data_IF_479587589849
#
_entry.id   IF_479587589849
#
_cell.length_a   1.000
_cell.length_b   1.000
_cell.length_c   1.000
_cell.angle_alpha   90.00
_cell.angle_beta   90.00
_cell.angle_gamma   90.00
#
_symmetry.space_group_name_H-M   'P 1'
#
loop_
_entity.id
_entity.type
_entity.pdbx_description
1 polymer ?
#
# COMPACT_ATOMS: atom_id res chain seq x y z
N UNK A 1 -6.63 11.37 -8.41
CA UNK A 1 -6.56 10.00 -8.45
C UNK A 1 -6.38 9.59 -9.87
N UNK A 2 -4.71 8.86 -10.10
CA UNK A 2 -4.59 8.17 -11.10
C UNK A 2 -5.71 7.35 -11.73
N UNK A 3 -6.35 7.21 -13.30
CA UNK A 3 -7.62 6.43 -13.29
C UNK A 3 -6.74 4.84 -13.16
N UNK A 4 -5.44 4.83 -13.86
CA UNK A 4 -5.34 3.43 -13.61
C UNK A 4 -5.31 2.21 -12.18
N UNK A 5 -4.38 2.83 -11.60
CA UNK A 5 -4.37 1.95 -10.33
C UNK A 5 -6.10 1.84 -9.79
N UNK A 6 -7.07 3.13 -10.03
CA UNK A 6 -9.05 2.98 -9.64
C UNK A 6 -8.91 1.87 -10.40
N UNK A 7 -8.96 1.88 -12.02
CA UNK A 7 -9.46 0.85 -12.87
C UNK A 7 -8.90 -0.41 -12.29
N UNK A 8 -7.37 -0.73 -12.26
CA UNK A 8 -7.43 -1.78 -11.82
C UNK A 8 -7.52 -2.61 -10.66
N UNK A 9 -7.69 -1.32 -9.32
CA UNK A 9 -8.83 -2.27 -7.98
C UNK A 9 -9.97 -2.47 -8.46
N UNK A 10 -10.51 -1.85 -9.40
CA UNK A 10 -11.63 -2.03 -9.61
C UNK A 10 -11.83 -3.50 -10.19
N UNK A 11 -10.94 -3.41 -11.40
CA UNK A 11 -11.26 -4.80 -11.80
C UNK A 11 -10.72 -6.52 -11.14
N UNK A 12 -10.11 -5.54 -9.91
CA UNK A 12 -9.72 -6.86 -8.83
C UNK A 12 -10.75 -7.24 -8.34
N UNK A 13 -11.25 -5.90 -7.79
CA UNK A 13 -12.98 -6.13 -6.80
C UNK A 13 -13.65 -7.03 -7.83
N UNK A 14 -14.59 -6.64 -9.25
CA UNK A 14 -15.02 -7.23 -10.24
C UNK A 14 -14.58 -8.87 -10.22
N UNK A 15 -13.42 -9.15 -10.35
CA UNK A 15 -13.02 -10.38 -10.67
C UNK A 15 -13.29 -11.22 -8.87
N UNK A 16 -13.29 -10.81 -8.54
CA UNK A 16 -13.31 -11.31 -6.99
C UNK A 16 -15.29 -11.96 -6.58
N UNK A 17 -15.46 -10.50 -7.09
CA UNK A 17 -17.03 -10.52 -7.27
C UNK A 17 -17.69 -11.65 -8.14
N UNK A 18 -17.37 -11.53 -9.46
CA UNK A 18 -17.56 -12.64 -10.35
C UNK A 18 -17.17 -14.00 -9.99
N UNK A 19 -16.03 -14.36 -9.54
CA UNK A 19 -15.52 -15.56 -8.83
C UNK A 19 -16.52 -16.29 -8.10
N UNK A 20 -17.18 -15.05 -6.70
CA UNK A 20 -17.80 -15.70 -5.96
C UNK A 20 -19.74 -16.12 -6.51
N UNK A 21 -19.79 -15.26 -7.35
CA UNK A 21 -20.65 -15.40 -8.13
C UNK A 21 -20.95 -17.00 -8.87
N UNK A 22 -19.69 -17.07 -9.66
CA UNK A 22 -19.70 -18.50 -10.28
C UNK A 22 -19.69 -19.90 -8.99
N UNK A 23 -19.12 -19.48 -8.10
CA UNK A 23 -19.40 -20.33 -6.77
C UNK A 23 -20.67 -20.54 -6.64
N UNK A 24 -21.39 -19.58 -5.94
CA UNK A 24 -22.80 -19.82 -6.29
C UNK A 24 -23.62 -20.42 -6.74
N UNK A 25 -23.65 -20.02 -7.75
CA UNK A 25 -23.97 -20.67 -9.10
C UNK A 25 -23.62 -22.71 -9.49
N UNK A 26 -22.57 -22.39 -8.66
CA UNK A 26 -22.03 -24.01 -9.44
C UNK A 26 -22.73 -24.76 -7.77
N UNK A 27 -22.22 -24.05 -6.53
CA UNK A 27 -23.37 -24.51 -5.99
C UNK A 27 -24.56 -24.93 -5.78
N UNK A 28 -25.42 -24.08 -6.13
CA UNK A 28 -27.08 -24.21 -6.56
C UNK A 28 -27.10 -24.63 -7.66
N UNK A 29 -26.32 -25.63 -8.46
CA UNK A 29 -26.84 -26.47 -9.66
C UNK A 29 -26.12 -27.54 -8.89
N UNK A 30 -25.59 -28.17 -7.97
CA UNK A 30 -24.91 -29.25 -7.28
C UNK A 30 -26.33 -29.75 -6.61
N UNK A 31 -26.88 -28.59 -5.45
CA UNK A 31 -27.84 -28.72 -4.98
C UNK A 31 -29.20 -29.32 -5.62
N UNK A 32 -29.37 -28.27 -6.25
CA UNK A 32 -30.65 -28.79 -7.33
C UNK A 32 -30.83 -29.92 -8.17
N UNK A 33 -29.29 -30.60 -8.57
CA UNK A 33 -29.19 -31.94 -9.55
C UNK A 33 -29.71 -33.09 -8.47
N UNK A 34 -28.45 -33.05 -7.05
CA UNK A 34 -28.98 -33.86 -6.06
C UNK A 34 -30.40 -33.66 -5.85
N UNK A 35 -31.36 -32.63 -4.85
CA UNK A 35 -32.12 -32.54 -4.95
C UNK A 35 -33.32 -31.60 -5.19
N UNK A 36 -33.96 -31.89 -6.21
CA UNK A 36 -34.61 -30.77 -6.85
C UNK A 36 -35.91 -30.43 -6.35
N UNK A 37 -36.06 -30.56 -5.17
CA UNK A 37 -37.25 -30.94 -4.06
C UNK A 37 -37.23 -28.77 -3.49
N UNK A 38 -35.74 -28.79 -3.62
CA UNK A 38 -35.47 -27.47 -2.79
C UNK A 38 -35.71 -26.25 -3.47
N UNK A 39 -35.15 -26.60 -5.25
CA UNK A 39 -35.91 -25.61 -6.24
C UNK A 39 -36.94 -24.83 -5.97
N UNK A 40 -37.88 -26.05 -5.55
CA UNK A 40 -39.56 -25.81 -5.78
C UNK A 40 -40.03 -25.13 -4.44
N UNK A 41 -39.16 -25.64 -3.35
CA UNK A 41 -39.17 -25.20 -1.89
C UNK A 41 -38.70 -23.52 -2.00
N UNK A 42 -37.79 -23.01 -2.87
CA UNK A 42 -37.47 -21.65 -2.67
C UNK A 42 -37.85 -20.91 -3.49
N UNK A 43 -38.66 -21.24 -4.87
CA UNK A 43 -39.41 -20.68 -5.34
C UNK A 43 -41.02 -20.45 -4.86
N UNK A 44 -41.43 -21.36 -4.02
CA UNK A 44 -42.72 -20.87 -3.37
C UNK A 44 -42.58 -19.98 -2.02
N UNK A 45 -41.32 -20.39 -1.05
CA UNK A 45 -40.85 -19.04 -0.35
C UNK A 45 -40.49 -18.06 -0.90
N UNK A 46 -40.13 -17.71 -2.20
CA UNK A 46 -39.92 -16.13 -2.66
C UNK A 46 -41.60 -15.94 -3.28
N UNK A 47 -42.47 -16.49 -3.49
CA UNK A 47 -43.54 -16.18 -4.03
C UNK A 47 -44.45 -15.68 -2.78
N UNK A 48 -44.29 -16.51 -1.63
CA UNK A 48 -45.40 -16.06 -0.42
C UNK A 48 -44.18 -14.70 0.16
N UNK A 49 -43.32 -14.41 0.28
CA UNK A 49 -42.18 -13.21 0.59
C UNK A 49 -42.40 -12.24 -0.48
N UNK A 50 -42.94 -12.06 -1.89
CA UNK A 50 -43.68 -11.49 -2.57
C UNK A 50 -45.00 -10.97 -1.60
N UNK A 51 -45.95 -12.31 -1.21
CA UNK A 51 -47.74 -11.76 -1.24
C UNK A 51 -47.36 -11.32 0.13
N UNK A 52 -46.35 -11.62 0.87
CA UNK A 52 -46.14 -11.04 2.39
C UNK A 52 -45.43 -10.05 2.14
N UNK A 53 -44.80 -9.24 1.73
CA UNK A 53 -44.25 -7.50 1.48
C UNK A 53 -45.73 -6.82 1.05
N UNK A 54 -47.05 -7.50 -0.18
CA UNK A 54 -47.75 -6.51 0.00
C UNK A 54 -49.00 -6.62 1.20
N UNK A 55 -48.94 -7.90 1.74
CA UNK A 55 -49.85 -7.51 3.11
C UNK A 55 -49.31 -6.29 3.89
N UNK A 56 -47.99 -6.86 4.33
CA UNK A 56 -47.52 -5.59 5.51
C UNK A 56 -47.52 -4.58 5.04
N UNK A 57 -47.25 -4.16 3.55
CA UNK A 57 -47.94 -2.38 2.87
C UNK A 57 -49.64 -2.02 3.13
N UNK A 58 -49.68 -3.13 2.46
CA UNK A 58 -51.68 -3.00 2.71
C UNK A 58 -51.91 -2.54 4.41
N UNK A 59 -51.21 -3.35 5.12
CA UNK A 59 -51.16 -3.18 6.91
C UNK A 59 -52.44 -4.01 7.09
N UNK A 60 -52.22 -5.92 6.10
CA UNK A 60 -53.14 -6.39 6.78
C UNK A 60 -52.43 -7.81 7.78
N UNK A 61 -51.99 -7.51 8.96
CA UNK A 61 -51.92 -7.97 9.64
C UNK A 61 -51.64 -9.15 10.20
N UNK A 62 -53.38 -10.04 10.46
CA UNK A 62 -53.32 -11.12 10.15
C UNK A 62 -53.00 -11.87 8.67
N UNK A 63 -53.24 -11.56 7.47
CA UNK A 63 -52.99 -12.06 6.37
C UNK A 63 -51.47 -12.22 6.59
N UNK A 64 -50.52 -11.03 6.73
CA UNK A 64 -49.44 -10.64 6.76
C UNK A 64 -48.65 -12.01 7.54
N UNK A 65 -49.02 -12.80 9.16
CA UNK A 65 -48.71 -13.40 10.09
C UNK A 65 -48.91 -14.53 9.37
N UNK A 66 -50.45 -14.76 8.69
CA UNK A 66 -50.65 -16.10 7.75
C UNK A 66 -49.40 -16.82 7.04
N UNK A 67 -49.08 -15.74 6.50
CA UNK A 67 -47.77 -16.28 5.06
C UNK A 67 -46.65 -16.48 5.67
N UNK A 68 -46.18 -14.97 7.04
CA UNK A 68 -44.88 -15.93 7.83
C UNK A 68 -44.62 -17.53 8.14
N UNK A 69 -45.90 -17.70 8.54
CA UNK A 69 -45.92 -18.86 9.42
C UNK A 69 -45.87 -20.24 7.94
N UNK A 70 -46.28 -19.79 7.13
CA UNK A 70 -46.52 -20.77 6.17
C UNK A 70 -44.97 -20.77 5.22
N UNK A 71 -43.96 -19.79 5.40
CA UNK A 71 -42.81 -19.18 4.70
C UNK A 71 -41.71 -20.21 5.74
N UNK A 72 -42.28 -20.02 7.68
CA UNK A 72 -41.19 -20.79 8.19
C UNK A 72 -41.45 -22.28 8.22
N UNK A 73 -42.44 -22.48 8.07
CA UNK A 73 -42.65 -24.15 7.52
C UNK A 73 -42.09 -24.98 6.54
N UNK A 74 -42.41 -24.04 5.35
CA UNK A 74 -41.61 -24.71 4.19
C UNK A 74 -39.99 -24.31 4.27
N UNK A 75 -39.52 -23.15 5.26
CA UNK A 75 -37.86 -23.02 5.53
C UNK A 75 -37.41 -24.23 6.23
N UNK A 76 -37.97 -24.92 7.19
CA UNK A 76 -37.59 -25.71 8.34
C UNK A 76 -37.70 -26.76 7.44
N UNK A 77 -38.82 -27.10 6.22
CA UNK A 77 -38.69 -28.36 5.40
C UNK A 77 -37.94 -28.45 4.60
N UNK A 78 -37.52 -27.33 4.09
CA UNK A 78 -35.80 -26.67 3.12
C UNK A 78 -34.70 -27.48 3.83
N UNK A 79 -34.38 -26.97 5.00
CA UNK A 79 -33.45 -26.73 6.00
C UNK A 79 -33.13 -28.43 6.37
N UNK A 80 -33.86 -29.28 6.64
CA UNK A 80 -34.38 -30.76 6.94
C UNK A 80 -33.75 -31.09 5.88
N UNK A 81 -34.49 -31.55 4.18
CA UNK A 81 -33.91 -31.81 3.15
C UNK A 81 -32.71 -31.39 2.71
N UNK A 82 -31.48 -30.21 3.35
CA UNK A 82 -30.37 -30.05 3.20
C UNK A 82 -29.39 -30.39 3.41
N UNK A 83 -29.75 -30.43 5.36
CA UNK A 83 -29.38 -31.65 6.18
C UNK A 83 -28.86 -33.12 5.90
N UNK A 84 -30.35 -33.87 5.25
CA UNK A 84 -30.42 -35.00 4.53
C UNK A 84 -29.44 -35.31 3.70
N UNK A 85 -29.18 -34.42 2.84
CA UNK A 85 -28.20 -34.38 1.60
C UNK A 85 -26.69 -33.81 1.97
N UNK A 86 -26.68 -34.13 2.93
CA UNK A 86 -25.14 -33.23 3.63
C UNK A 86 -24.57 -31.80 2.80
N UNK A 87 -25.70 -30.66 3.27
CA UNK A 87 -25.84 -29.43 2.89
C UNK A 87 -26.51 -28.91 3.81
N UNK A 88 -25.93 -27.52 3.61
CA UNK A 88 -26.27 -26.44 5.21
C UNK A 88 -26.96 -25.40 4.16
N UNK A 89 -27.57 -24.71 5.34
CA UNK A 89 -28.44 -23.36 4.31
C UNK A 89 -27.77 -22.32 4.51
N UNK A 90 -26.03 -22.63 4.58
CA UNK A 90 -25.19 -21.67 4.16
C UNK A 90 -24.89 -21.71 2.93
N UNK A 91 -24.82 -22.95 2.41
CA UNK A 91 -24.69 -23.07 0.75
C UNK A 91 -26.15 -22.64 -0.11
N UNK A 92 -26.73 -21.85 0.83
CA UNK A 92 -28.03 -21.14 -0.38
C UNK A 92 -27.37 -19.77 -0.05
N UNK A 93 -26.46 -19.40 1.04
CA UNK A 93 -26.41 -17.57 0.58
C UNK A 93 -24.62 -17.33 -0.11
N UNK A 94 -24.67 -16.51 -0.63
CA UNK A 94 -23.82 -15.97 -1.77
C UNK A 94 -22.67 -15.11 -0.97
N UNK A 95 -21.74 -15.49 -0.07
CA UNK A 95 -20.38 -15.27 0.34
C UNK A 95 -19.98 -14.15 -0.21
N UNK A 96 -19.35 -13.57 0.22
CA UNK A 96 -18.89 -12.26 -0.33
C UNK A 96 -17.48 -11.68 0.27
N UNK A 97 -16.24 -11.75 -0.57
CA UNK A 97 -15.01 -10.87 0.34
C UNK A 97 -14.95 -10.03 1.38
N UNK A 98 -15.45 -8.86 0.46
CA UNK A 98 -16.20 -7.92 1.91
C UNK A 98 -17.39 -7.64 2.22
N UNK A 99 -17.93 -8.09 3.48
CA UNK A 99 -19.23 -7.77 3.82
C UNK A 99 -19.75 -6.75 4.02
N UNK A 100 -19.35 -5.54 4.09
CA UNK A 100 -19.78 -4.30 3.84
C UNK A 100 -19.96 -3.90 2.75
N UNK A 101 -19.62 -4.11 1.46
CA UNK A 101 -19.92 -3.97 0.46
C UNK A 101 -20.11 -4.59 -0.20
N UNK A 102 -20.37 -5.47 -0.36
CA UNK A 102 -20.64 -6.96 -0.82
C UNK A 102 -19.90 -6.75 -2.14
N UNK A 103 -18.88 -6.58 -1.90
CA UNK A 103 -17.72 -6.64 -3.65
C UNK A 103 -18.07 -5.89 -4.28
N UNK A 104 -18.76 -4.65 -3.89
CA UNK A 104 -18.90 -3.17 -5.19
C UNK A 104 -17.68 -2.46 -5.19
N UNK A 105 -16.79 -2.40 -3.72
CA UNK A 105 -16.17 -1.45 -3.80
C UNK A 105 -16.87 0.25 -3.24
N UNK A 106 -18.15 -0.29 -3.10
CA UNK A 106 -18.58 1.23 -2.50
C UNK A 106 -20.08 1.12 -1.55
N UNK A 107 -20.02 1.81 -0.93
CA UNK A 107 -21.48 2.37 0.12
C UNK A 107 -21.73 3.32 -0.20
N UNK A 108 -22.99 3.63 -0.14
CA UNK A 108 -23.63 5.26 -0.27
C UNK A 108 -23.21 6.13 -1.00
N UNK A 109 -22.48 5.87 -2.44
CA UNK A 109 -21.31 6.56 -3.04
C UNK A 109 -20.42 6.78 -3.06
N UNK A 110 -19.81 6.50 -1.47
CA UNK A 110 -18.17 6.42 -1.18
C UNK A 110 -17.40 5.08 -1.08
N UNK A 111 -16.27 5.42 -1.70
CA UNK A 111 -15.44 4.09 -1.75
C UNK A 111 -15.31 3.47 -0.26
N UNK A 112 -15.43 1.90 -0.53
CA UNK A 112 -15.95 1.13 0.78
C UNK A 112 -14.07 0.72 1.22
N UNK A 113 -14.17 0.75 2.35
CA UNK A 113 -12.41 0.28 3.18
C UNK A 113 -11.95 -0.74 1.89
N UNK A 114 -12.41 -1.75 1.88
CA UNK A 114 -11.65 -2.93 1.01
C UNK A 114 -11.60 -1.73 -0.78
N UNK A 115 -11.91 -1.39 -1.22
CA UNK A 115 -11.50 -0.56 -2.57
C UNK A 115 -10.23 0.50 -2.19
N UNK A 116 -10.24 1.48 -1.18
CA UNK A 116 -9.20 2.20 -0.62
C UNK A 116 -7.72 1.04 -0.73
N UNK A 117 -8.13 0.23 0.66
CA UNK A 117 -6.98 -0.83 0.73
C UNK A 117 -6.37 -1.44 -1.07
N UNK A 118 -7.33 -1.80 -2.00
CA UNK A 118 -6.99 -2.26 -3.22
C UNK A 118 -6.49 -1.83 -4.02
N UNK A 119 -6.63 -0.05 -3.82
CA UNK A 119 -6.27 0.62 -4.96
C UNK A 119 -4.87 0.97 -4.29
N UNK A 120 -4.36 0.99 -3.04
CA UNK A 120 -2.95 1.39 -2.17
C UNK A 120 -2.01 -0.28 -2.50
N UNK A 121 -2.55 -1.02 -2.52
CA UNK A 121 -2.12 -2.45 -3.22
C UNK A 121 -1.82 -2.58 -4.51
N UNK A 122 -2.69 -2.05 -5.16
CA UNK A 122 -2.20 -1.86 -7.30
C UNK A 122 -1.22 -0.41 -6.98
N UNK A 123 -1.50 0.36 -6.12
CA UNK A 123 0.03 1.57 -6.46
C UNK A 123 1.02 1.41 -5.88
N UNK A 124 1.12 0.33 -4.78
CA UNK A 124 2.30 -0.63 -4.36
C UNK A 124 3.23 -1.76 -5.33
N UNK A 125 2.08 -2.57 -6.15
CA UNK A 125 2.63 -3.36 -7.04
C UNK A 125 3.79 -2.60 -8.06
N UNK A 126 2.78 -1.59 -8.79
CA UNK A 126 3.10 -0.69 -10.21
C UNK A 126 4.44 -0.20 -9.57
N UNK A 127 4.79 -0.10 -8.28
CA UNK A 127 6.18 0.80 -7.75
C UNK A 127 7.15 -0.20 -7.43
N UNK A 128 6.91 -1.50 -7.24
CA UNK A 128 7.56 -2.56 -7.16
C UNK A 128 8.38 -3.59 -7.90
N UNK A 129 7.21 -2.85 -8.80
CA UNK A 129 7.58 -3.54 -10.42
C UNK A 129 8.74 -2.21 -11.06
N UNK A 130 8.67 -1.10 -10.69
CA UNK A 130 9.96 -0.04 -10.45
C UNK A 130 11.31 -0.33 -10.05
N UNK A 131 11.38 -0.99 -8.92
CA UNK A 131 12.18 -1.08 -7.93
C UNK A 131 10.85 -1.91 -6.76
N UNK A 132 12.11 -3.40 -6.70
CA UNK A 132 11.11 -3.92 -5.61
C UNK A 132 12.23 -3.57 -4.30
N UNK A 133 11.09 -3.04 -2.99
CA UNK A 133 11.69 -1.97 -2.12
C UNK A 133 12.77 -3.32 -1.36
N UNK A 134 13.64 -3.60 -0.73
CA UNK A 134 14.33 -4.40 0.04
C UNK A 134 13.49 -5.09 1.26
N UNK A 135 13.67 -5.85 1.27
CA UNK A 135 12.96 -6.49 2.87
C UNK A 135 13.63 -6.27 3.61
N UNK A 136 13.08 -4.75 4.45
CA UNK A 136 14.29 -4.70 5.92
C UNK A 136 13.49 -4.15 6.90
N UNK A 137 14.07 -4.11 8.46
CA UNK A 137 13.49 -3.73 9.35
C UNK A 137 14.31 -3.64 10.29
N UNK A 138 14.03 -2.83 11.06
CA UNK A 138 14.85 -1.86 12.31
C UNK A 138 15.64 -2.90 12.91
N UNK A 139 15.13 -4.39 13.30
CA UNK A 139 15.54 -5.36 14.36
C UNK A 139 16.73 -6.37 13.17
N UNK A 140 16.94 -6.12 12.08
CA UNK A 140 17.84 -6.99 11.81
C UNK A 140 19.10 -5.52 11.32
N UNK A 141 18.86 -4.34 11.81
CA UNK A 141 19.80 -3.55 11.49
C UNK A 141 20.81 -3.82 12.50
N UNK A 142 21.99 -4.35 12.18
CA UNK A 142 23.02 -4.71 13.16
C UNK A 142 23.99 -3.37 13.65
N UNK A 143 24.23 -2.91 14.33
CA UNK A 143 25.16 -1.52 14.94
C UNK A 143 26.68 -2.14 15.49
N UNK A 144 26.88 -3.31 15.72
CA UNK A 144 27.95 -3.82 15.86
C UNK A 144 28.80 -4.20 14.44
N UNK A 145 28.30 -3.37 13.19
CA UNK A 145 29.36 -3.58 12.29
C UNK A 145 30.19 -2.17 12.09
N UNK A 146 29.62 -1.23 12.69
CA UNK A 146 30.29 0.26 13.07
C UNK A 146 30.89 -0.08 14.28
N UNK A 147 32.34 0.69 14.00
CA UNK A 147 33.55 0.45 14.83
C UNK A 147 32.86 1.36 16.06
N UNK A 148 33.59 0.71 17.14
CA UNK A 148 33.73 1.30 18.57
C UNK A 148 34.66 2.34 18.93
N UNK A 149 35.77 1.96 18.02
CA UNK A 149 36.90 3.28 18.29
C UNK A 149 36.71 4.54 17.14
N UNK A 150 37.23 5.47 18.07
CA UNK A 150 36.93 6.72 17.82
C UNK A 150 37.82 6.96 16.11
N UNK A 151 37.66 7.30 15.44
CA UNK A 151 38.21 8.00 14.00
C UNK A 151 38.32 9.39 13.49
N UNK A 152 39.27 9.95 13.40
CA UNK A 152 39.52 10.92 12.77
C UNK A 152 38.81 11.64 11.48
N UNK A 153 37.71 12.32 10.99
CA UNK A 153 37.01 12.94 10.04
C UNK A 153 38.06 13.98 9.43
N UNK A 154 37.93 14.31 8.21
CA UNK A 154 38.61 15.24 6.99
C UNK A 154 38.17 16.44 7.85
N UNK A 155 37.92 16.79 8.21
CA UNK A 155 37.73 18.23 9.47
C UNK A 155 38.20 18.38 10.72
N UNK A 156 39.00 17.73 11.33
CA UNK A 156 39.64 17.31 12.54
C UNK A 156 38.66 16.36 13.53
N UNK A 157 37.39 16.50 12.70
CA UNK A 157 36.76 15.91 14.65
C UNK A 157 36.74 14.60 14.49
N UNK A 158 36.65 14.28 16.16
CA UNK A 158 36.61 12.95 16.52
C UNK A 158 35.70 11.88 16.17
N UNK A 159 35.30 11.25 15.57
CA UNK A 159 33.92 10.16 15.81
C UNK A 159 33.89 9.12 16.01
N UNK A 160 33.37 8.66 17.04
CA UNK A 160 32.84 6.90 17.10
C UNK A 160 31.89 6.74 16.21
N UNK A 161 32.17 6.12 15.16
CA UNK A 161 30.75 5.60 14.21
C UNK A 161 29.69 4.71 14.99
N UNK A 162 30.16 3.83 16.11
CA UNK A 162 29.01 3.10 16.64
C UNK A 162 27.81 4.25 17.16
N UNK A 163 28.27 5.12 18.12
CA UNK A 163 27.80 5.78 18.83
C UNK A 163 26.65 6.95 17.79
N UNK A 164 27.64 7.47 16.50
CA UNK A 164 26.85 8.22 15.75
C UNK A 164 25.93 8.03 15.02
N UNK A 165 26.26 6.25 14.31
CA UNK A 165 24.81 5.81 14.04
C UNK A 165 23.94 5.04 14.74
N UNK A 166 24.35 4.93 15.86
CA UNK A 166 22.97 4.57 17.05
C UNK A 166 21.80 6.27 17.28
N UNK A 167 22.86 7.08 17.12
CA UNK A 167 22.02 8.17 16.93
C UNK A 167 21.04 8.39 15.61
N UNK A 168 21.08 7.86 14.63
CA UNK A 168 20.98 7.82 13.47
C UNK A 168 19.60 7.08 13.60
N UNK A 169 20.20 5.91 14.19
CA UNK A 169 19.11 4.39 14.12
C UNK A 169 18.21 5.14 15.02
N UNK A 170 18.57 5.69 16.28
CA UNK A 170 17.46 5.79 17.35
C UNK A 170 16.50 6.68 16.47
N UNK A 171 16.73 7.83 16.07
CA UNK A 171 16.14 8.80 15.41
C UNK A 171 14.83 8.58 14.09
N UNK A 172 15.63 7.14 13.18
CA UNK A 172 15.01 6.42 12.54
C UNK A 172 13.81 6.03 12.62
N UNK A 173 13.95 5.21 14.07
CA UNK A 173 12.85 4.27 14.96
C UNK A 173 11.67 5.68 15.61
N UNK A 174 12.35 7.08 16.03
CA UNK A 174 11.49 7.61 16.66
C UNK A 174 10.92 7.70 15.26
N UNK A 175 10.72 8.74 14.53
CA UNK A 175 10.69 9.01 12.81
C UNK A 175 9.37 8.10 12.06
N UNK A 176 10.10 6.95 12.89
CA UNK A 176 8.74 5.85 12.09
C UNK A 176 7.52 5.71 13.01
N UNK A 177 7.79 5.36 14.20
CA UNK A 177 6.79 5.10 15.31
C UNK A 177 5.76 6.62 15.06
N UNK A 178 6.54 7.61 15.09
CA UNK A 178 5.72 8.64 15.39
C UNK A 178 5.51 9.62 14.09
N UNK A 179 4.85 8.82 13.26
CA UNK A 179 5.23 9.07 11.14
C UNK A 179 3.98 10.16 11.48
N UNK A 180 3.69 11.37 11.16
CA UNK A 180 3.02 12.43 10.28
C UNK A 180 2.68 12.86 9.09
N UNK A 181 2.66 12.78 8.19
CA UNK A 181 2.55 13.41 6.68
C UNK A 181 2.97 14.86 7.17
N UNK A 182 3.35 15.45 8.28
CA UNK A 182 3.62 16.81 8.39
C UNK A 182 5.42 16.75 8.67
N UNK A 183 6.14 15.43 9.17
CA UNK A 183 7.13 15.29 8.88
C UNK A 183 8.11 15.98 8.38
N UNK A 184 9.35 16.41 8.77
CA UNK A 184 10.36 16.83 7.79
C UNK A 184 10.74 15.51 6.99
N UNK A 185 11.25 15.86 5.83
CA UNK A 185 12.02 15.03 4.93
C UNK A 185 13.20 14.60 5.33
N UNK A 186 13.88 13.75 5.26
CA UNK A 186 14.97 13.17 5.39
C UNK A 186 15.86 13.03 4.21
N UNK A 187 17.21 13.43 4.49
CA UNK A 187 18.16 13.38 3.83
C UNK A 187 19.59 12.26 4.03
N UNK A 188 19.63 11.27 3.60
CA UNK A 188 20.81 10.48 3.87
C UNK A 188 22.00 10.65 3.52
N UNK A 189 23.30 10.88 3.56
CA UNK A 189 24.45 10.81 2.59
C UNK A 189 25.18 9.66 3.11
N UNK A 190 26.23 9.57 2.77
CA UNK A 190 27.39 8.60 2.65
C UNK A 190 28.06 7.76 1.42
N UNK A 191 29.07 6.92 1.88
CA UNK A 191 29.40 6.13 1.14
C UNK A 191 28.35 5.25 1.08
N UNK A 192 28.88 3.78 0.08
CA UNK A 192 27.99 2.77 -0.38
C UNK A 192 28.35 1.57 1.03
N UNK A 193 26.86 0.67 1.30
CA UNK A 193 27.53 0.18 1.90
C UNK A 193 26.80 0.20 3.54
N UNK A 194 26.56 1.31 4.01
CA UNK A 194 26.61 2.01 5.59
C UNK A 194 25.18 1.96 5.71
N UNK A 195 24.46 1.54 5.33
CA UNK A 195 22.48 1.06 5.76
C UNK A 195 21.25 2.17 5.49
N UNK A 196 22.05 3.04 4.71
CA UNK A 196 21.04 3.92 4.12
C UNK A 196 20.03 3.40 3.87
N UNK A 197 19.98 3.07 2.44
CA UNK A 197 18.43 2.22 2.03
C UNK A 197 17.80 1.07 3.19
N UNK A 198 18.63 0.23 4.20
CA UNK A 198 18.20 -0.54 5.09
C UNK A 198 17.17 0.24 6.02
N UNK A 199 17.67 1.57 6.64
CA UNK A 199 16.82 2.45 7.26
C UNK A 199 16.00 3.23 6.62
N UNK A 200 15.95 3.25 5.57
CA UNK A 200 14.44 3.79 4.95
C UNK A 200 13.44 2.95 4.42
N UNK A 201 13.95 1.59 4.42
CA UNK A 201 13.46 0.31 4.15
C UNK A 201 12.66 0.37 5.44
N UNK A 202 13.38 0.05 6.54
CA UNK A 202 13.02 0.23 7.79
C UNK A 202 11.67 1.25 8.03
N UNK A 203 12.04 2.21 8.18
CA UNK A 203 11.01 2.78 8.09
C UNK A 203 9.73 2.98 7.37
N UNK A 204 9.39 2.46 6.01
CA UNK A 204 8.49 2.63 4.68
C UNK A 204 7.79 1.36 5.69
N UNK A 205 8.07 0.12 5.74
CA UNK A 205 7.74 -0.71 6.66
C UNK A 205 7.13 -0.23 7.64
N UNK A 206 7.29 0.13 8.80
CA UNK A 206 6.53 0.79 10.07
C UNK A 206 5.31 1.81 9.70
N UNK A 207 5.65 2.61 8.42
CA UNK A 207 5.15 3.87 8.15
C UNK A 207 3.67 2.88 7.36
N UNK A 208 4.32 2.14 6.08
CA UNK A 208 2.77 1.03 6.14
C UNK A 208 1.90 0.55 7.12
N UNK A 209 2.87 0.27 8.08
CA UNK A 209 1.75 -0.13 9.23
C UNK A 209 1.19 0.20 9.71
N UNK A 210 1.40 1.39 9.94
CA UNK A 210 0.41 2.54 10.38
C UNK A 210 -1.03 2.93 9.14
N UNK A 211 -0.85 2.47 8.07
CA UNK A 211 -2.02 2.75 7.35
C UNK A 211 -1.41 3.77 6.29
N UNK A 212 -0.59 4.97 6.37
CA UNK A 212 -0.02 5.49 5.44
C UNK A 212 0.16 5.03 3.92
N UNK A 213 0.20 5.28 2.89
CA UNK A 213 0.71 5.38 1.76
C UNK A 213 2.25 5.75 1.65
N UNK A 214 2.91 4.67 1.51
CA UNK A 214 4.33 4.64 0.90
C UNK A 214 4.71 4.15 -0.61
N UNK A 215 5.67 5.42 -1.26
CA UNK A 215 6.16 5.16 -2.89
C UNK A 215 7.43 5.18 -2.57
N UNK A 216 8.33 3.78 -2.74
CA UNK A 216 9.65 3.42 -2.70
C UNK A 216 10.07 3.22 -4.43
N UNK A 217 11.29 3.55 -4.68
CA UNK A 217 11.75 3.87 -6.12
C UNK A 217 13.29 4.06 -5.80
N UNK A 218 14.00 3.70 -6.45
CA UNK A 218 15.51 3.79 -6.92
C UNK A 218 15.59 5.24 -8.19
N UNK A 219 16.63 6.32 -7.81
CA UNK A 219 16.52 7.36 -8.71
C UNK A 219 16.96 6.95 -10.49
N UNK A 220 17.24 5.95 -10.33
CA UNK A 220 18.19 5.78 -11.49
C UNK A 220 16.51 4.50 -12.34
N UNK A 221 15.86 4.22 -11.61
CA UNK A 221 14.28 3.24 -12.32
C UNK A 221 13.63 4.13 -12.45
N UNK A 222 13.02 5.48 -11.38
CA UNK A 222 12.57 5.98 -12.19
C UNK A 222 12.68 7.19 -13.24
N UNK A 223 14.04 7.61 -13.08
CA UNK A 223 14.20 8.98 -14.16
C UNK A 223 14.35 7.79 -15.72
N UNK A 224 14.88 6.35 -15.45
CA UNK A 224 15.30 5.62 -16.97
C UNK A 224 13.69 5.43 -17.12
N UNK A 225 12.82 5.21 -16.31
CA UNK A 225 11.24 5.28 -16.98
C UNK A 225 10.38 6.46 -17.43
N UNK A 226 10.53 7.66 -16.88
CA UNK A 226 10.38 8.77 -16.67
C UNK A 226 11.03 9.36 -18.44
N UNK A 227 12.27 8.78 -18.99
CA UNK A 227 12.96 8.96 -19.97
C UNK A 227 12.32 8.02 -21.30
N UNK A 228 11.95 7.36 -21.01
CA UNK A 228 11.41 6.05 -22.02
C UNK A 228 9.90 6.64 -21.89
N UNK A 229 9.21 7.41 -21.48
CA UNK A 229 7.57 7.24 -21.31
C UNK A 229 7.51 9.10 -21.23
N UNK A 230 8.36 9.93 -21.88
CA UNK A 230 8.56 11.44 -22.00
C UNK A 230 7.13 12.20 -22.26
N UNK A 231 6.13 11.64 -22.51
CA UNK A 231 4.87 12.29 -22.67
C UNK A 231 3.27 11.23 -22.55
N UNK A 232 3.42 10.25 -21.21
CA UNK A 232 2.55 9.34 -20.76
C UNK A 232 2.55 8.71 -19.27
N UNK A 233 3.54 8.97 -18.46
CA UNK A 233 3.63 9.16 -17.23
C UNK A 233 2.96 10.21 -16.44
N UNK A 234 1.93 10.98 -16.81
CA UNK A 234 0.91 11.61 -15.49
C UNK A 234 1.23 11.58 -14.36
N UNK A 235 0.78 9.78 -14.52
CA UNK A 235 0.41 8.94 -13.33
C UNK A 235 1.22 8.57 -12.61
N UNK A 236 2.54 8.36 -13.08
CA UNK A 236 3.50 7.85 -11.78
C UNK A 236 3.96 9.32 -10.93
N UNK A 237 4.01 10.45 -11.81
CA UNK A 237 4.36 11.86 -10.62
C UNK A 237 3.29 12.39 -9.83
N UNK A 238 1.99 11.64 -10.32
CA UNK A 238 0.52 11.98 -9.34
C UNK A 238 0.47 11.23 -8.62
N UNK A 239 1.29 9.89 -8.61
CA UNK A 239 1.15 8.93 -7.67
C UNK A 239 2.35 9.52 -6.31
N UNK A 240 3.73 10.24 -6.92
CA UNK A 240 4.38 10.30 -6.14
C UNK A 240 4.03 11.54 -5.66
N UNK A 241 3.45 12.36 -5.89
CA UNK A 241 2.83 13.58 -5.08
C UNK A 241 2.29 13.71 -4.37
N UNK A 242 1.22 12.24 -4.53
CA UNK A 242 -0.31 12.14 -3.66
C UNK A 242 0.04 11.16 -2.36
N UNK A 243 1.25 10.66 -2.52
CA UNK A 243 1.69 9.26 -1.65
C UNK A 243 1.59 10.59 0.03
N UNK A 244 1.70 9.51 0.62
CA UNK A 244 2.14 10.19 2.31
C UNK A 244 3.55 10.08 2.91
N UNK A 245 4.13 9.32 2.25
CA UNK A 245 5.93 9.30 2.04
C UNK A 245 6.36 8.61 0.81
N UNK A 246 7.27 9.66 0.42
CA UNK A 246 7.52 9.30 -0.94
C UNK A 246 9.15 8.87 -0.13
N UNK A 247 10.60 7.71 -1.28
CA UNK A 247 11.34 7.51 -1.01
C UNK A 247 12.35 7.31 -2.04
N UNK A 248 12.91 7.78 -2.62
CA UNK A 248 13.81 8.30 -3.64
C UNK A 248 14.95 7.59 -2.89
N UNK A 249 15.49 6.48 -3.62
CA UNK A 249 16.58 6.01 -2.99
C UNK A 249 18.01 5.91 -3.97
N UNK A 250 18.91 6.04 -4.17
CA UNK A 250 20.45 5.91 -4.68
C UNK A 250 20.27 7.11 -5.39
N UNK A 251 20.07 8.40 -4.98
CA UNK A 251 19.81 9.93 -6.00
C UNK A 251 21.62 9.79 -6.21
N UNK A 252 22.28 9.88 -7.44
CA UNK A 252 23.69 10.11 -7.84
C UNK A 252 23.81 9.32 -8.85
N UNK A 253 23.39 7.71 -8.75
CA UNK A 253 23.40 6.74 -9.14
C UNK A 253 22.95 6.94 -11.16
N UNK A 254 21.83 7.73 -10.58
CA UNK A 254 20.87 7.96 -12.42
C UNK A 254 22.08 8.98 -13.60
N UNK A 255 21.59 8.60 -14.76
CA UNK A 255 22.20 9.34 -15.66
C UNK A 255 21.12 10.89 -15.62
N UNK A 256 21.45 11.89 -15.55
CA UNK A 256 20.11 13.02 -15.40
C UNK A 256 20.59 13.85 -16.99
N UNK A 257 19.34 13.81 -17.16
CA UNK A 257 19.17 14.95 -18.13
C UNK A 257 18.31 16.48 -18.11
N UNK A 258 18.12 17.15 -18.85
CA UNK A 258 17.58 18.48 -18.30
C UNK A 258 16.61 18.26 -17.89
N UNK A 259 15.38 17.29 -18.80
CA UNK A 259 14.31 17.01 -18.59
C UNK A 259 14.12 16.36 -16.85
N UNK A 260 14.94 15.23 -16.86
CA UNK A 260 15.01 14.76 -15.51
C UNK A 260 15.15 15.40 -14.28
N UNK A 261 16.28 16.38 -14.58
CA UNK A 261 16.60 17.37 -13.41
C UNK A 261 15.60 18.66 -13.23
N UNK A 262 14.24 18.72 -14.02
CA UNK A 262 13.17 19.46 -14.19
C UNK A 262 11.96 18.87 -13.15
N UNK A 263 12.01 17.46 -13.49
CA UNK A 263 11.34 16.54 -12.62
C UNK A 263 11.48 16.11 -11.71
N UNK A 264 12.77 16.06 -11.22
CA UNK A 264 13.33 16.17 -9.54
C UNK A 264 13.04 17.29 -9.42
N UNK A 265 13.17 18.38 -9.48
CA UNK A 265 12.75 19.62 -9.24
C UNK A 265 11.54 19.97 -8.63
N UNK A 266 10.95 19.53 -9.56
CA UNK A 266 9.39 19.75 -9.47
C UNK A 266 8.71 18.65 -8.40
N UNK A 267 9.09 17.51 -8.18
CA UNK A 267 8.55 16.37 -6.87
C UNK A 267 9.38 17.13 -5.72
N UNK A 268 10.77 17.38 -5.93
CA UNK A 268 11.34 18.18 -4.28
C UNK A 268 10.26 19.60 -3.78
N UNK A 269 10.12 20.27 -4.71
CA UNK A 269 9.30 21.44 -4.77
C UNK A 269 8.05 20.92 -4.21
N UNK A 270 6.94 20.70 -5.08
CA UNK A 270 5.70 20.10 -4.78
C UNK A 270 5.65 19.75 -3.29
N UNK A 271 6.31 18.61 -2.87
CA UNK A 271 6.24 17.59 -1.89
C UNK A 271 6.31 18.81 -0.99
N UNK A 272 7.78 19.65 -0.86
CA UNK A 272 7.83 20.30 -0.07
C UNK A 272 6.93 21.16 0.30
N UNK A 273 6.13 21.97 -0.54
CA UNK A 273 5.17 23.01 -0.67
C UNK A 273 3.83 22.51 0.22
N UNK A 274 3.75 20.97 0.15
CA UNK A 274 2.20 20.38 0.34
C UNK A 274 2.67 19.72 1.62
N UNK A 275 3.82 19.65 2.03
CA UNK A 275 4.90 19.21 3.69
C UNK A 275 4.13 17.80 3.78
N UNK A 276 4.85 17.33 2.65
CA UNK A 276 4.75 15.93 1.98
C UNK A 276 6.33 15.42 2.49
N UNK A 277 6.45 14.69 3.24
CA UNK A 277 7.67 14.20 3.63
C UNK A 277 8.37 13.04 2.38
N UNK A 278 9.02 13.33 2.72
CA UNK A 278 10.26 12.60 1.55
C UNK A 278 11.62 12.21 2.58
N UNK A 279 11.87 10.39 2.08
CA UNK A 279 12.89 10.39 2.06
C UNK A 279 14.20 9.58 1.06
N UNK A 280 15.55 10.76 1.05
CA UNK A 280 16.39 10.46 0.08
C UNK A 280 17.23 10.01 0.86
N UNK A 281 17.93 9.05 0.05
CA UNK A 281 19.52 8.18 0.26
C UNK A 281 20.42 8.56 -0.89
N UNK A 282 21.64 9.31 -0.46
CA UNK A 282 22.61 9.30 -2.09
C UNK A 282 24.19 8.83 -1.04
N UNK A 283 24.76 8.28 -2.20
CA UNK A 283 25.98 8.02 -2.30
C UNK A 283 27.19 8.96 -2.04
N UNK A 284 26.38 10.56 -2.71
CA UNK A 284 27.28 11.67 -2.50
C UNK A 284 27.52 12.15 -1.24
N UNK A 285 28.85 12.41 -0.55
CA UNK A 285 29.44 12.72 0.70
C UNK A 285 29.59 13.98 1.47
N UNK A 286 29.41 15.17 0.14
CA UNK A 286 29.38 16.58 -0.07
C UNK A 286 28.20 17.39 0.00
N UNK A 287 28.03 18.15 0.60
CA UNK A 287 26.70 19.49 -0.04
C UNK A 287 27.36 19.70 -1.59
N UNK A 288 29.06 20.60 -1.20
CA UNK A 288 29.42 20.60 -3.16
C UNK A 288 29.23 19.48 -4.08
N UNK A 289 29.33 18.42 -3.60
CA UNK A 289 29.46 17.31 -4.88
C UNK A 289 27.78 17.26 -4.94
N UNK A 290 26.68 17.71 -4.41
CA UNK A 290 25.35 17.63 -4.61
C UNK A 290 25.10 18.84 -5.46
N UNK A 291 25.67 19.86 -4.64
CA UNK A 291 25.61 21.18 -5.51
C UNK A 291 26.19 20.89 -7.17
N UNK A 292 26.87 20.43 -7.21
CA UNK A 292 27.67 20.47 -8.49
C UNK A 292 26.37 19.15 -9.33
N UNK A 293 26.34 18.34 -8.75
CA UNK A 293 25.52 17.38 -9.48
C UNK A 293 23.90 18.10 -9.84
N UNK A 294 23.19 18.21 -8.70
CA UNK A 294 21.86 18.49 -9.18
C UNK A 294 21.21 20.56 -9.35
N UNK A 295 22.48 21.05 -9.40
CA UNK A 295 22.27 22.67 -9.71
C UNK A 295 22.34 22.86 -7.94
N UNK A 296 22.44 24.42 -7.97
CA UNK A 296 22.12 24.91 -6.90
C UNK A 296 20.29 25.20 -6.09
N UNK A 297 19.91 25.14 -7.55
CA UNK A 297 18.46 24.87 -6.83
C UNK A 297 17.34 24.09 -6.30
N UNK A 298 18.23 23.02 -6.62
CA UNK A 298 17.81 21.76 -5.96
C UNK A 298 18.14 21.06 -4.81
N UNK A 299 19.75 21.18 -4.72
CA UNK A 299 20.44 21.00 -3.58
C UNK A 299 20.06 21.97 -2.44
N UNK A 300 19.92 23.04 -2.57
CA UNK A 300 19.38 24.10 -1.55
C UNK A 300 18.03 23.44 -0.98
N UNK A 301 16.92 23.53 -1.41
CA UNK A 301 16.19 22.47 -1.04
C UNK A 301 16.23 21.53 -0.38
N UNK A 302 16.91 20.57 -0.70
CA UNK A 302 17.38 19.33 -0.35
C UNK A 302 17.88 19.47 0.87
N UNK A 303 18.75 20.33 1.17
CA UNK A 303 19.83 20.46 2.53
C UNK A 303 18.98 21.69 3.32
N UNK A 304 17.95 22.38 2.67
CA UNK A 304 17.16 23.32 3.45
C UNK A 304 15.99 22.59 4.48
N UNK A 305 15.46 22.09 3.59
CA UNK A 305 14.07 21.02 3.79
C UNK A 305 14.44 20.07 4.27
N UNK A 306 15.44 19.18 4.46
CA UNK A 306 15.56 17.73 5.25
C UNK A 306 16.37 18.00 6.17
N UNK A 307 16.15 16.93 7.40
CA UNK A 307 17.04 16.93 8.46
C UNK A 307 17.83 15.73 8.00
N UNK A 308 19.43 16.54 7.51
CA UNK A 308 20.38 15.78 6.90
C UNK A 308 21.43 14.93 7.86
N UNK A 309 21.24 13.73 7.43
CA UNK A 309 22.24 12.32 8.14
C UNK A 309 23.30 11.95 7.26
N UNK A 310 24.79 12.18 7.97
CA UNK A 310 26.14 11.74 7.17
C UNK A 310 26.37 10.43 7.74
N UNK A 311 26.15 8.86 6.93
CA UNK A 311 26.42 7.75 7.60
C UNK A 311 27.76 7.91 7.72
N UNK A 312 28.43 7.18 8.14
CA UNK A 312 29.84 6.91 8.28
C UNK A 312 30.25 5.73 8.75
N UNK A 313 31.44 4.73 8.36
CA UNK A 313 32.01 3.42 8.52
C UNK A 313 32.26 3.30 7.64
N UNK A 314 32.59 1.71 7.59
CA UNK A 314 32.93 1.12 6.72
C UNK A 314 32.11 -0.21 5.91
N UNK A 315 32.22 -0.24 4.57
CA UNK A 315 31.06 -0.78 3.35
C UNK A 315 30.79 -2.15 4.51
N UNK A 316 29.83 -2.63 5.14
CA UNK A 316 29.14 -3.50 5.82
C UNK A 316 29.18 -4.88 4.74
N UNK A 317 28.47 -4.97 3.31
CA UNK A 317 28.57 -5.57 2.51
C UNK A 317 29.98 -6.88 2.45
N UNK A 318 31.14 -5.60 2.43
CA UNK A 318 32.31 -6.55 2.36
C UNK A 318 32.52 -7.32 3.87
N UNK A 319 32.17 -6.72 4.93
CA UNK A 319 32.70 -7.36 5.92
C UNK A 319 31.73 -8.42 6.55
N UNK A 320 30.88 -8.75 5.75
CA UNK A 320 29.63 -9.90 5.56
C UNK A 320 30.08 -10.80 5.08
N UNK A 321 31.02 -10.42 3.92
CA UNK A 321 31.39 -11.66 3.15
C UNK A 321 32.81 -12.13 3.70
N UNK A 322 33.03 -11.50 4.61
CA UNK A 322 34.66 -12.36 5.33
C UNK A 322 34.48 -12.89 6.56
#
# INVERSE_FOLDING_TARGET
MSGESYNNAYSVLENRRLAMRAKYFAKQDEINKKVPQISLLTDEITNLGASYTLAVLGKNKTEAESLRRQMDILDDKRTQLLKENGFSKKDLEMEHFCPVCKDTGFVNGRACQCMKEEIVRQRQKFLTVLSPAPQADFESFNLDYYSKKAREMSNGTMIVPYNHMKRIYDYCVAYADHFTTGNKSLLMLGSAGLGKTHLACSIANVVMNHGYTVLYTSAQSLFGKIEQTRYTDEDVISDILSCDLFILDDLGAESMTNYSLSVLYNIVNTRMIDKKPCIYTSNITSQAALQKRYGEKISSRLLGSCDTFFFIGDDIRIMKNR
#
